data_IF_680383417592
#
_entry.id   IF_680383417592
#
_cell.length_a   1.000
_cell.length_b   1.000
_cell.length_c   1.000
_cell.angle_alpha   90.00
_cell.angle_beta   90.00
_cell.angle_gamma   90.00
#
_symmetry.space_group_name_H-M   'P 1'
#
loop_
_entity.id
_entity.type
_entity.pdbx_description
1 polymer ?
#
# COMPACT_ATOMS: atom_id res chain seq x y z
N UNK A 1 -2.36 -9.37 -8.45
CA UNK A 1 -3.95 -8.59 -8.05
C UNK A 1 -3.99 -8.81 -6.18
N UNK A 2 -4.31 -7.65 -5.59
CA UNK A 2 -4.47 -7.82 -3.82
C UNK A 2 -5.57 -8.20 -3.30
N UNK A 3 -5.51 -8.93 -2.57
CA UNK A 3 -7.02 -9.39 -2.17
C UNK A 3 -7.56 -8.19 -1.20
N UNK A 4 -8.93 -8.14 -0.92
CA UNK A 4 -9.29 -7.05 -0.51
C UNK A 4 -8.96 -7.28 1.43
N UNK A 5 -9.36 -6.40 2.18
CA UNK A 5 -8.79 -6.29 3.54
C UNK A 5 -7.71 -5.34 4.00
N UNK A 6 -7.49 -5.38 4.69
CA UNK A 6 -6.16 -4.79 5.50
C UNK A 6 -5.05 -5.17 5.26
N UNK A 7 -4.00 -4.77 4.47
CA UNK A 7 -2.32 -4.71 4.28
C UNK A 7 -1.35 -3.58 4.91
N UNK A 8 0.00 -4.51 5.00
CA UNK A 8 0.50 -3.50 5.46
C UNK A 8 1.93 -2.87 4.21
N UNK A 9 1.78 -2.71 3.42
CA UNK A 9 3.29 -1.73 2.68
C UNK A 9 4.06 -1.46 3.20
N UNK A 10 5.43 -2.30 3.23
CA UNK A 10 6.64 -1.99 3.83
C UNK A 10 7.88 -1.34 3.22
N UNK A 11 8.51 -0.51 3.40
CA UNK A 11 10.23 -0.16 2.17
C UNK A 11 10.82 0.03 3.55
N UNK A 12 12.00 -0.15 3.17
CA UNK A 12 13.56 0.24 3.51
C UNK A 12 14.34 0.75 2.65
N UNK A 13 15.14 2.02 3.14
CA UNK A 13 16.14 2.64 2.84
C UNK A 13 17.34 1.94 3.28
N UNK A 14 18.71 1.91 2.42
CA UNK A 14 19.66 1.16 3.00
C UNK A 14 20.08 1.81 4.26
N UNK A 15 20.40 1.03 5.58
CA UNK A 15 20.84 1.08 6.51
C UNK A 15 19.86 2.12 7.69
N UNK A 16 18.36 2.40 6.98
CA UNK A 16 17.89 3.05 7.49
C UNK A 16 16.58 1.99 8.60
N UNK A 17 15.95 1.95 9.52
CA UNK A 17 15.10 1.35 10.31
C UNK A 17 14.02 1.20 8.64
N UNK A 18 13.15 0.49 8.81
CA UNK A 18 12.04 -0.10 7.93
C UNK A 18 10.69 0.89 8.27
N UNK A 19 10.09 1.64 7.42
CA UNK A 19 8.75 2.34 7.43
C UNK A 19 7.67 1.90 6.89
N UNK A 20 6.91 2.49 6.58
CA UNK A 20 5.35 1.55 6.29
C UNK A 20 4.39 1.95 6.31
N UNK A 21 3.17 1.71 5.97
CA UNK A 21 1.78 2.10 6.16
C UNK A 21 1.08 1.06 5.72
N UNK A 22 -0.25 1.03 6.81
CA UNK A 22 -1.30 0.18 6.44
C UNK A 22 -2.97 0.86 5.78
N UNK A 23 -3.17 -0.15 4.68
CA UNK A 23 -4.25 0.48 3.36
C UNK A 23 -5.19 -0.59 3.91
N UNK A 24 -6.51 -0.39 3.51
CA UNK A 24 -7.44 -1.20 3.68
C UNK A 24 -8.08 -1.22 1.95
N UNK A 25 -7.95 -2.21 1.61
CA UNK A 25 -8.00 -2.44 0.21
C UNK A 25 -9.58 -2.53 0.00
N UNK A 26 -10.24 -2.29 -1.07
CA UNK A 26 -11.82 -2.53 -1.97
C UNK A 26 -11.50 -3.33 -3.30
N UNK A 27 -12.25 -4.21 -3.18
CA UNK A 27 -12.52 -4.75 -4.66
C UNK A 27 -12.64 -3.94 -5.52
N UNK A 28 -11.47 -4.15 -6.25
CA UNK A 28 -10.93 -3.56 -7.52
C UNK A 28 -10.12 -2.30 -7.61
N UNK A 29 -9.69 -1.84 -6.24
CA UNK A 29 -9.25 -0.45 -6.14
C UNK A 29 -7.88 -1.04 -6.95
N UNK A 30 -7.23 0.82 -7.56
CA UNK A 30 -6.57 0.58 -7.90
C UNK A 30 -5.50 1.76 -6.86
N UNK A 31 -4.57 1.11 -6.49
CA UNK A 31 -4.12 2.00 -5.62
C UNK A 31 -2.43 2.65 -6.25
N UNK A 32 -2.43 3.68 -6.26
CA UNK A 32 -0.64 3.99 -6.96
C UNK A 32 -0.39 5.04 -6.16
N UNK A 33 0.95 5.21 -5.73
CA UNK A 33 2.15 5.58 -4.88
C UNK A 33 3.13 6.21 -5.51
N UNK A 34 3.47 7.29 -5.71
CA UNK A 34 4.92 7.92 -6.25
C UNK A 34 6.17 7.63 -4.96
N UNK A 35 7.13 7.23 -5.18
CA UNK A 35 8.67 7.83 -3.99
C UNK A 35 8.40 9.61 -4.42
N UNK A 36 8.80 9.96 -3.02
CA UNK A 36 9.30 11.43 -2.88
C UNK A 36 10.72 10.79 -2.09
N UNK A 37 11.72 11.10 -2.83
CA UNK A 37 13.17 11.04 -2.86
C UNK A 37 13.34 12.31 -1.45
N UNK A 38 13.27 12.96 -1.77
CA UNK A 38 13.45 14.35 -0.89
C UNK A 38 12.89 14.21 1.01
N UNK A 39 11.70 13.33 0.76
CA UNK A 39 11.55 13.43 1.99
C UNK A 39 11.18 11.74 2.51
N UNK A 40 11.92 10.91 1.19
CA UNK A 40 11.92 9.45 1.41
C UNK A 40 10.58 8.50 1.85
N UNK A 41 9.48 9.10 1.19
CA UNK A 41 8.47 8.30 1.62
C UNK A 41 7.24 8.60 0.12
N UNK A 42 6.44 7.14 0.26
CA UNK A 42 5.61 7.07 -0.86
C UNK A 42 4.30 7.94 -0.90
N UNK A 43 4.43 9.16 -1.89
CA UNK A 43 3.27 10.02 -1.54
C UNK A 43 2.24 9.61 -2.36
N UNK A 44 0.78 9.94 -2.33
CA UNK A 44 -0.39 10.20 -3.08
C UNK A 44 0.03 10.93 -4.54
N UNK A 45 -0.39 10.28 -5.39
CA UNK A 45 -0.61 10.80 -6.80
C UNK A 45 -1.82 11.49 -6.84
N UNK A 46 -1.60 12.66 -8.01
CA UNK A 46 -3.05 13.43 -8.24
C UNK A 46 -3.38 12.63 -8.81
N UNK A 47 -4.69 13.21 -8.55
CA UNK A 47 -5.99 12.46 -9.15
C UNK A 47 -6.24 12.36 -10.49
N UNK A 48 -5.40 13.32 -11.33
CA UNK A 48 -5.80 12.95 -12.88
C UNK A 48 -4.46 11.71 -13.27
N UNK A 49 -3.63 11.75 -12.48
CA UNK A 49 -2.27 10.38 -13.45
C UNK A 49 -2.84 8.97 -12.84
N UNK A 50 -3.91 9.23 -11.05
CA UNK A 50 -4.35 8.24 -10.44
C UNK A 50 -5.61 7.58 -11.85
N UNK A 51 -6.45 8.14 -12.25
CA UNK A 51 -7.57 7.79 -12.85
C UNK A 51 -7.02 7.33 -13.97
N UNK A 52 -6.00 7.99 -14.73
CA UNK A 52 -4.91 7.28 -15.89
C UNK A 52 -4.72 6.22 -15.73
N UNK A 53 -3.54 5.66 -14.78
CA UNK A 53 -3.45 4.54 -14.44
C UNK A 53 -4.54 3.69 -14.27
N UNK A 54 -5.56 3.82 -13.56
CA UNK A 54 -6.39 2.83 -13.44
C UNK A 54 -7.72 2.73 -14.61
N UNK A 55 -7.28 3.04 -15.74
CA UNK A 55 -7.64 3.07 -17.29
C UNK A 55 -7.10 1.28 -17.56
N UNK A 56 -8.42 0.62 -17.82
CA UNK A 56 -7.77 -1.07 -17.75
C UNK A 56 -6.58 -1.35 -19.27
N UNK A 57 -6.64 -0.15 -20.02
CA UNK A 57 -5.74 -0.88 -21.00
C UNK A 57 -4.28 -0.28 -20.44
N UNK A 58 -4.85 0.43 -19.73
CA UNK A 58 -2.93 1.27 -18.99
C UNK A 58 -2.55 0.28 -17.75
N UNK A 59 -3.50 -0.58 -16.94
CA UNK A 59 -3.27 -1.59 -15.98
C UNK A 59 -2.67 -2.65 -17.08
N UNK A 60 -3.38 -3.22 -18.18
CA UNK A 60 -2.86 -4.05 -18.64
C UNK A 60 -1.09 -4.01 -19.34
N UNK A 61 -1.49 -3.09 -19.94
CA UNK A 61 0.23 -2.55 -20.34
C UNK A 61 1.25 -2.38 -19.41
N UNK A 62 1.11 -2.22 -18.22
CA UNK A 62 1.96 -2.21 -16.89
C UNK A 62 2.02 -3.44 -16.14
N UNK A 63 0.69 -4.85 -16.36
CA UNK A 63 1.01 -5.98 -16.02
C UNK A 63 2.24 -6.40 -15.89
N UNK A 64 3.19 -6.61 -17.04
CA UNK A 64 4.27 -7.36 -16.62
C UNK A 64 5.41 -6.57 -16.09
N UNK A 65 5.29 -4.94 -15.65
CA UNK A 65 6.09 -4.77 -14.42
C UNK A 65 6.44 -4.79 -13.14
N UNK A 66 4.52 -5.64 -13.11
CA UNK A 66 4.08 -5.60 -11.19
C UNK A 66 4.53 -6.86 -10.95
N UNK A 67 5.18 -6.94 -9.30
CA UNK A 67 5.37 -8.23 -8.89
C UNK A 67 4.10 -8.82 -8.75
N UNK A 68 4.10 -10.13 -8.53
CA UNK A 68 2.83 -11.01 -8.21
C UNK A 68 2.84 -10.76 -6.86
N UNK A 69 1.03 -10.97 -6.31
CA UNK A 69 1.10 -11.23 -4.78
C UNK A 69 1.36 -12.35 -3.87
N UNK A 70 2.32 -12.18 -3.06
CA UNK A 70 2.71 -13.49 -2.34
C UNK A 70 1.40 -14.32 -1.67
N UNK A 71 1.11 -14.88 -2.62
CA UNK A 71 -0.37 -15.62 -1.73
C UNK A 71 -0.04 -16.40 -0.79
N UNK A 72 0.96 -17.06 -0.64
CA UNK A 72 1.33 -18.27 0.06
C UNK A 72 1.36 -17.95 1.32
N UNK A 73 2.01 -16.36 1.94
CA UNK A 73 1.66 -15.93 3.18
C UNK A 73 0.49 -15.25 3.34
N UNK A 74 -0.48 -14.94 2.41
CA UNK A 74 -2.00 -14.40 2.74
C UNK A 74 -2.90 -15.08 3.54
N UNK A 75 -2.38 -16.84 3.56
CA UNK A 75 -3.46 -17.13 5.04
C UNK A 75 -3.16 -16.93 6.20
N UNK A 76 -1.40 -16.95 6.93
CA UNK A 76 -0.84 -15.69 7.74
C UNK A 76 -1.21 -14.73 7.65
N UNK A 77 -1.16 -14.07 6.87
CA UNK A 77 -1.36 -12.87 7.04
C UNK A 77 -2.73 -12.32 7.66
N UNK A 78 -4.05 -13.03 7.16
CA UNK A 78 -5.23 -13.33 7.56
C UNK A 78 -5.01 -13.52 8.99
N UNK A 79 -4.64 -14.66 9.41
CA UNK A 79 -4.56 -14.41 10.98
C UNK A 79 -3.94 -14.02 11.66
N UNK A 80 -2.90 -13.20 10.84
CA UNK A 80 -2.45 -11.91 11.96
C UNK A 80 -3.31 -10.74 12.02
N UNK A 81 -4.10 -10.52 11.04
CA UNK A 81 -4.87 -9.00 10.89
C UNK A 81 -6.55 -9.00 10.73
N UNK A 82 -6.89 -10.52 11.02
CA UNK A 82 -8.31 -10.56 11.33
C UNK A 82 -9.26 -9.75 12.02
N UNK A 83 -8.54 -9.39 13.31
CA UNK A 83 -9.25 -8.13 13.83
C UNK A 83 -8.94 -6.62 13.70
N UNK A 84 -8.19 -6.29 12.90
CA UNK A 84 -7.88 -5.01 12.46
C UNK A 84 -9.59 -4.62 11.75
N UNK A 85 -10.07 -4.00 12.15
CA UNK A 85 -11.17 -3.56 10.96
C UNK A 85 -10.96 -2.11 10.34
N UNK A 86 -11.65 -1.36 9.20
CA UNK A 86 -11.60 -0.68 8.65
C UNK A 86 -11.58 0.17 9.63
N UNK A 87 -12.70 0.41 10.45
CA UNK A 87 -12.59 2.04 11.42
C UNK A 87 -11.75 1.98 12.69
N UNK A 88 -10.92 0.76 12.85
CA UNK A 88 -9.84 0.93 14.05
C UNK A 88 -8.46 1.39 13.72
N UNK A 89 -8.55 0.65 11.96
CA UNK A 89 -7.20 1.40 10.88
C UNK A 89 -7.80 2.62 11.23
N UNK A 90 -8.40 3.17 10.47
CA UNK A 90 -8.65 5.30 10.48
C UNK A 90 -9.17 5.65 11.70
N UNK A 91 -9.32 5.33 12.37
CA UNK A 91 -8.92 5.72 14.01
C UNK A 91 -7.54 5.76 14.67
N UNK A 92 -6.85 4.62 13.88
CA UNK A 92 -5.59 4.34 14.78
C UNK A 92 -4.36 4.90 13.87
N UNK A 93 -4.32 5.12 12.68
CA UNK A 93 -4.03 5.69 11.74
C UNK A 93 -2.88 6.70 12.15
N UNK A 94 -1.57 6.84 12.05
CA UNK A 94 -0.60 8.41 12.52
C UNK A 94 -1.17 8.86 11.45
N UNK A 95 -1.29 10.34 12.13
CA UNK A 95 -1.52 11.61 11.03
C UNK A 95 -0.52 11.89 9.93
N UNK A 96 0.63 11.29 9.97
CA UNK A 96 1.91 11.41 8.86
C UNK A 96 1.31 10.55 8.07
N UNK A 97 0.23 9.45 8.43
CA UNK A 97 0.42 8.37 7.35
C UNK A 97 1.25 7.04 7.55
N UNK A 98 2.09 6.87 7.66
CA UNK A 98 3.50 6.32 8.20
C UNK A 98 3.86 6.04 9.93
N UNK A 99 3.86 4.61 9.73
CA UNK A 99 4.57 3.72 10.66
C UNK A 99 6.20 3.75 10.44
N UNK A 100 6.92 4.67 11.06
CA UNK A 100 8.18 4.89 10.66
C UNK A 100 9.11 5.12 12.19
N UNK A 101 10.07 5.28 12.54
CA UNK A 101 11.01 5.00 13.56
C UNK A 101 11.69 6.36 13.82
N UNK A 102 11.25 7.54 12.87
CA UNK A 102 11.81 8.48 12.75
C UNK A 102 11.44 9.20 13.79
N UNK A 103 11.60 9.51 15.40
CA UNK A 103 10.88 10.41 15.90
C UNK A 103 12.02 11.78 16.47
#
# INVERSE_FOLDING_TARGET
MIPPGVHYISYRINGAPTSGFFHFFSQKEVFCRKWNSSAAVFKELDQLTSTNIALPQNLKSMDSELAPYPIEDYKKWCGLSNFISRDALMRLNPFCGFVDFRL
#
